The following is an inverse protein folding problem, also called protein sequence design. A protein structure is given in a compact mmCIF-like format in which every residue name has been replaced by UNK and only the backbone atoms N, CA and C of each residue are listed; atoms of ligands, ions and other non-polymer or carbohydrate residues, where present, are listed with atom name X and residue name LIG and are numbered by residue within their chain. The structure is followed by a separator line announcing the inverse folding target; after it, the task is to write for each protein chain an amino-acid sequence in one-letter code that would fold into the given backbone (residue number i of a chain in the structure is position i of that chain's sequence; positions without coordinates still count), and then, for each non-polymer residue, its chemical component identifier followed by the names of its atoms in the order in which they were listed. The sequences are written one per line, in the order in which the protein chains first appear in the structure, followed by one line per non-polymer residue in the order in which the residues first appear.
data_IF_187852137662
#
_entry.id   IF_187852137662
#
_cell.length_a   1.000
_cell.length_b   1.000
_cell.length_c   1.000
_cell.angle_alpha   90.00
_cell.angle_beta   90.00
_cell.angle_gamma   90.00
#
_symmetry.space_group_name_H-M   'P 1'
#
loop_
_entity.id
_entity.type
_entity.pdbx_description
1 polymer ?
#
# COMPACT_ATOMS: atom_id res chain seq x y z
N UNK A 1 6.04 9.66 2.78
CA UNK A 1 5.07 10.71 3.54
C UNK A 1 3.97 10.49 2.01
N UNK A 2 2.78 10.06 2.07
CA UNK A 2 1.60 9.93 1.27
C UNK A 2 1.09 11.46 1.01
N UNK A 3 1.36 11.97 -0.45
CA UNK A 3 0.73 13.08 -1.04
C UNK A 3 -0.69 12.88 -1.50
N UNK A 4 -0.79 11.50 -2.66
CA UNK A 4 -2.16 11.18 -2.54
C UNK A 4 -2.54 9.92 -2.53
N UNK A 5 -4.38 9.65 -2.75
CA UNK A 5 -4.56 8.52 -2.76
C UNK A 5 -5.23 8.49 -4.28
N UNK A 6 -5.09 7.39 -4.81
CA UNK A 6 -6.21 7.15 -6.37
C UNK A 6 -7.44 6.58 -5.61
N UNK A 7 -7.27 5.31 -4.74
CA UNK A 7 -8.50 4.84 -3.98
C UNK A 7 -9.23 5.37 -2.96
N UNK A 8 -10.50 5.66 -2.56
CA UNK A 8 -11.04 6.63 -1.61
C UNK A 8 -11.50 5.86 -0.91
N UNK A 9 -11.55 4.89 -0.71
CA UNK A 9 -11.56 3.53 -0.01
C UNK A 9 -10.48 3.35 0.85
N UNK A 10 -9.33 3.15 0.54
CA UNK A 10 -8.12 3.10 1.12
C UNK A 10 -7.47 4.37 1.98
N UNK A 11 -8.08 5.50 1.54
CA UNK A 11 -7.52 6.84 2.14
C UNK A 11 -8.68 7.07 3.54
N UNK A 12 -9.74 6.87 3.31
CA UNK A 12 -10.86 6.69 4.21
C UNK A 12 -10.71 6.12 5.45
N UNK A 13 -10.11 4.32 4.63
CA UNK A 13 -9.44 3.50 5.94
C UNK A 13 -8.46 3.95 6.52
N UNK A 14 -7.06 5.01 6.24
CA UNK A 14 -6.10 5.29 6.59
C UNK A 14 -6.40 6.40 7.87
N UNK A 15 -7.24 7.27 7.36
CA UNK A 15 -7.22 8.95 7.83
C UNK A 15 -8.34 8.83 9.18
N UNK A 16 -9.71 7.61 8.86
CA UNK A 16 -10.21 7.90 9.58
C UNK A 16 -11.42 6.32 10.08
N UNK A 17 -10.24 5.43 9.73
CA UNK A 17 -10.38 3.98 10.20
C UNK A 17 -11.72 2.97 9.22
N UNK A 18 -12.22 3.80 8.48
CA UNK A 18 -13.37 3.11 7.46
C UNK A 18 -12.71 2.01 6.90
N UNK A 19 -13.17 0.38 7.14
CA UNK A 19 -13.00 -0.26 6.49
C UNK A 19 -14.42 -1.17 5.26
N UNK A 20 -15.15 -0.95 5.66
CA UNK A 20 -16.43 -1.40 5.30
C UNK A 20 -16.27 -1.80 4.02
N UNK A 21 -15.95 -0.93 3.27
CA UNK A 21 -15.66 -1.09 1.53
C UNK A 21 -14.07 -1.26 1.07
N UNK A 22 -13.48 -1.75 2.35
CA UNK A 22 -12.08 -2.29 1.35
C UNK A 22 -12.35 -3.66 0.86
N UNK A 23 -11.24 -3.52 -0.13
CA UNK A 23 -11.80 -5.16 -1.02
C UNK A 23 -10.88 -6.16 0.03
N UNK A 24 -10.11 -5.78 1.19
CA UNK A 24 -9.41 -6.95 1.94
C UNK A 24 -10.28 -7.57 2.83
N UNK A 25 -9.47 -9.08 2.93
CA UNK A 25 -10.13 -9.58 4.10
C UNK A 25 -9.89 -8.88 5.90
N UNK A 26 -10.82 -8.93 6.64
CA UNK A 26 -10.84 -8.49 7.84
C UNK A 26 -8.86 -8.91 8.61
N UNK A 27 -8.71 -9.99 8.23
CA UNK A 27 -7.19 -10.56 8.77
C UNK A 27 -6.06 -9.54 7.87
N UNK A 28 -6.30 -9.21 6.99
CA UNK A 28 -5.32 -8.26 6.35
C UNK A 28 -5.61 -7.12 6.48
N UNK A 29 -6.50 -6.20 7.54
CA UNK A 29 -6.67 -4.93 7.89
C UNK A 29 -5.11 -4.75 8.39
N UNK A 30 -4.95 -5.27 9.39
CA UNK A 30 -3.48 -4.67 10.09
C UNK A 30 -2.19 -4.38 9.05
N UNK A 31 -2.19 -5.64 8.24
CA UNK A 31 -1.18 -5.12 7.32
C UNK A 31 -0.94 -4.31 6.12
N UNK A 32 -2.21 -3.96 5.85
CA UNK A 32 -3.01 -2.86 4.90
C UNK A 32 -2.49 -1.44 6.13
N UNK A 33 -2.98 -1.19 7.05
CA UNK A 33 -2.71 0.08 7.68
C UNK A 33 -0.88 -0.05 8.02
N UNK A 34 -0.18 -1.28 8.33
CA UNK A 34 1.04 -0.86 8.66
C UNK A 34 1.86 -0.89 7.05
N UNK A 35 1.60 -1.23 6.22
CA UNK A 35 2.18 -0.38 4.56
C UNK A 35 2.13 0.64 4.27
N UNK A 36 0.83 1.19 4.97
CA UNK A 36 0.08 3.11 4.88
C UNK A 36 1.09 3.72 5.63
N UNK A 37 1.40 2.97 6.64
CA UNK A 37 1.65 3.51 7.70
C UNK A 37 3.87 4.30 7.33
N UNK A 38 4.29 2.98 6.53
CA UNK A 38 5.44 2.86 6.48
C UNK A 38 5.87 3.65 5.32
N UNK A 39 4.52 3.74 4.41
CA UNK A 39 4.66 4.66 3.25
C UNK A 39 4.90 5.99 3.43
N UNK A 40 4.05 6.44 4.62
CA UNK A 40 3.76 7.78 4.95
C UNK A 40 4.87 7.86 5.84
N UNK A 41 5.96 7.12 5.99
CA UNK A 41 7.31 7.66 7.50
C UNK A 41 8.08 8.78 6.21
N UNK A 42 8.39 10.05 6.66
CA UNK A 42 9.39 10.80 6.26
C UNK A 42 10.49 10.36 5.62
N UNK A 43 11.17 9.40 5.98
CA UNK A 43 12.49 8.47 5.61
C UNK A 43 11.67 7.22 5.07
N UNK A 44 10.95 7.26 4.70
CA UNK A 44 10.61 6.81 3.55
C UNK A 44 11.62 5.83 2.45
N UNK A 45 11.41 4.64 2.35
CA UNK A 45 12.58 4.55 1.08
C UNK A 45 12.17 3.00 0.47
N UNK A 46 11.64 3.05 -0.82
CA UNK A 46 11.15 1.44 -1.31
C UNK A 46 11.82 0.50 -1.32
N UNK A 47 13.44 0.32 -0.55
CA UNK A 47 14.41 -0.54 -0.32
C UNK A 47 14.26 -1.20 0.86
N UNK A 48 13.80 0.03 1.98
CA UNK A 48 13.70 -0.81 3.48
C UNK A 48 12.12 -1.80 3.47
N UNK A 49 11.07 -1.25 2.51
CA UNK A 49 9.81 -1.88 2.27
C UNK A 49 10.40 -3.71 1.71
N UNK A 50 11.43 -3.66 0.80
CA UNK A 50 11.77 -4.94 0.11
C UNK A 50 12.22 -6.03 1.51
N UNK A 51 12.76 -5.28 2.15
CA UNK A 51 13.27 -6.31 3.65
C UNK A 51 11.88 -6.70 4.76
N UNK A 52 10.82 -6.15 4.46
CA UNK A 52 9.74 -6.53 5.45
C UNK A 52 8.39 -6.84 4.27
N UNK A 53 8.31 -6.64 3.29
CA UNK A 53 7.02 -7.27 2.32
C UNK A 53 7.65 -7.44 0.86
N UNK A 54 6.53 -8.04 0.15
CA UNK A 54 7.27 -8.48 -0.76
C UNK A 54 6.91 -7.63 -2.02
N UNK A 55 7.55 -6.90 -2.73
CA UNK A 55 7.79 -5.45 -3.76
C UNK A 55 8.01 -5.98 -4.86
N UNK A 56 7.29 -5.89 -6.16
CA UNK A 56 7.36 -5.66 -6.98
C UNK A 56 7.99 -4.14 -7.83
N UNK A 57 8.67 -4.07 -8.75
CA UNK A 57 9.15 -2.72 -9.30
C UNK A 57 9.63 -2.81 -10.88
N UNK A 58 8.74 -1.57 -11.56
CA UNK A 58 8.70 -1.72 -13.06
C UNK A 58 10.03 -0.65 -13.10
N UNK A 59 10.83 -1.57 -13.99
CA UNK A 59 11.44 -0.63 -14.90
C UNK A 59 11.50 0.81 -15.15
N UNK A 60 12.43 1.93 -15.00
CA UNK A 60 11.98 2.79 -15.66
C UNK A 60 10.94 3.44 -15.87
N UNK A 61 10.46 3.35 -14.57
CA UNK A 61 8.80 3.94 -13.82
C UNK A 61 9.40 3.77 -12.32
N UNK A 62 8.83 5.00 -11.46
CA UNK A 62 8.80 5.10 -10.31
C UNK A 62 7.62 4.41 -9.55
N UNK A 63 7.18 2.87 -9.85
CA UNK A 63 6.12 2.78 -9.28
C UNK A 63 6.54 1.16 -8.79
N UNK A 64 5.65 1.22 -7.45
CA UNK A 64 6.20 0.09 -7.01
C UNK A 64 4.55 -1.23 -7.01
N UNK A 65 4.80 -2.11 -6.35
CA UNK A 65 3.77 -3.07 -5.87
C UNK A 65 3.70 -4.06 -4.67
N UNK A 66 3.27 -3.77 -3.68
CA UNK A 66 3.21 -4.16 -2.09
C UNK A 66 2.24 -5.15 -2.36
N UNK A 67 2.85 -6.48 -1.79
CA UNK A 67 1.97 -7.93 -1.69
C UNK A 67 1.42 -7.87 -0.34
N UNK A 68 0.12 -7.47 0.02
CA UNK A 68 -0.37 -7.61 1.24
C UNK A 68 -0.92 -9.04 1.72
N UNK A 69 0.07 -9.34 2.54
CA UNK A 69 0.33 -11.05 2.95
C UNK A 69 -0.11 -10.95 4.45
N UNK A 70 -2.19 -11.23 4.42
CA UNK A 70 -2.52 -12.06 5.59
C UNK A 70 -2.27 -12.92 6.74
N UNK A 71 -2.91 -14.20 5.94
CA UNK A 71 -2.29 -15.48 6.16
C UNK A 71 -1.74 -16.35 4.61
N UNK A 72 -2.26 -15.83 3.57
CA UNK A 72 -1.97 -16.31 2.24
C UNK A 72 -1.79 -14.99 1.41
N UNK A 73 -1.36 -14.15 0.46
CA UNK A 73 -1.51 -13.33 -0.59
C UNK A 73 -3.04 -12.91 -0.71
N UNK A 74 -3.49 -12.01 -0.40
CA UNK A 74 -4.85 -11.54 -0.39
C UNK A 74 -4.93 -10.23 -1.55
N UNK A 75 -4.10 -9.63 -1.77
CA UNK A 75 -4.02 -8.08 -2.65
C UNK A 75 -3.14 -7.82 -2.32
N UNK A 76 -2.80 -6.65 -2.88
CA UNK A 76 -1.62 -5.87 -3.14
C UNK A 76 -1.71 -3.96 -3.26
N UNK A 77 -0.64 -3.70 -2.59
CA UNK A 77 -1.18 -2.07 -2.30
C UNK A 77 -0.05 -1.71 -4.04
N UNK A 78 -0.75 -0.78 -4.50
CA UNK A 78 0.21 0.19 -5.61
C UNK A 78 0.46 1.68 -5.25
N UNK A 79 1.80 2.10 -5.72
CA UNK A 79 2.18 3.41 -5.69
C UNK A 79 2.89 3.80 -6.57
N UNK A 80 2.83 5.44 -6.69
CA UNK A 80 4.13 6.00 -7.74
C UNK A 80 5.09 7.01 -6.30
N UNK A 81 6.58 6.73 -6.53
CA UNK A 81 7.23 7.36 -5.35
C UNK A 81 8.01 8.34 -6.33
N UNK A 82 8.39 9.40 -5.88
CA UNK A 82 9.79 10.34 -5.95
C UNK A 82 10.26 10.84 -4.90
N UNK A 83 11.40 10.28 -4.67
CA UNK A 83 12.30 10.57 -3.42
C UNK A 83 11.60 9.97 -1.84
N UNK A 84 11.32 10.30 -1.45
CA UNK A 84 10.37 10.00 -0.24
C UNK A 84 8.53 10.62 0.06
N UNK A 85 8.47 10.51 -1.05
CA UNK A 85 7.11 11.62 -1.84
C UNK A 85 6.13 9.96 -2.32
N UNK A 86 5.23 9.50 -1.63
CA UNK A 86 4.31 8.63 -2.34
C UNK A 86 2.57 9.21 -2.68
N UNK A 87 2.74 8.97 -4.36
CA UNK A 87 1.20 9.33 -5.24
C UNK A 87 0.22 8.19 -5.62
N UNK A 88 -0.28 8.29 -5.89
CA UNK A 88 -1.46 8.01 -6.62
C UNK A 88 -2.00 5.96 -5.69
N UNK A 89 -1.73 6.04 -4.62
CA UNK A 89 -2.12 5.19 -3.88
C UNK A 89 -2.66 4.66 -3.73
N UNK A 90 -2.83 3.28 -4.42
CA UNK A 90 -4.45 2.18 -5.07
C UNK A 90 -4.10 1.33 -4.08
N UNK A 91 -5.28 0.33 -4.44
CA UNK A 91 -4.94 -1.06 -3.87
C UNK A 91 -5.97 -2.34 -5.00
N UNK A 92 -5.51 -3.41 -4.92
CA UNK A 92 -5.93 -4.29 -6.03
C UNK A 92 -6.07 -5.55 -4.91
N UNK A 93 -6.62 -6.28 -5.20
CA UNK A 93 -7.16 -7.88 -4.94
C UNK A 93 -7.10 -8.94 -6.34
N UNK A 94 -6.55 -9.83 -6.50
CA UNK A 94 -6.79 -10.59 -7.97
C UNK A 94 -7.68 -11.53 -7.15
N UNK A 95 -8.77 -11.71 -8.19
CA UNK A 95 -10.02 -12.89 -8.24
C UNK A 95 -11.23 -12.37 -7.42
N UNK A 96 -11.82 -11.20 -7.29
CA UNK A 96 -13.21 -10.91 -7.73
C UNK A 96 -13.83 -11.04 -8.50
#
# INVERSE_FOLDING_TARGET
MIDSFTSLVLQAFYEVGEYSDLPFPPSALQNVFDILDDLNDPYFSYRDFSGVWTVHHYEGIEQAVVTVNGVEPCGAITFTYQGNHVFNVDCFVEGV
#
